data_IF_235756489112
#
_entry.id   IF_235756489112
#
_cell.length_a   1.000
_cell.length_b   1.000
_cell.length_c   1.000
_cell.angle_alpha   90.00
_cell.angle_beta   90.00
_cell.angle_gamma   90.00
#
_symmetry.space_group_name_H-M   'P 1'
#
loop_
_entity.id
_entity.type
_entity.pdbx_description
1 polymer ?
#
# COMPACT_ATOMS: atom_id res chain seq x y z
N UNK A 1 9.86 11.68 19.15
CA UNK A 1 9.03 11.02 18.58
C UNK A 1 8.54 9.45 19.28
N UNK A 2 7.96 9.19 18.79
CA UNK A 2 8.00 7.68 19.19
C UNK A 2 9.33 6.87 19.24
N UNK A 3 9.60 6.59 20.30
CA UNK A 3 11.01 5.29 20.52
C UNK A 3 10.90 4.97 19.83
N UNK A 4 12.73 3.63 19.88
CA UNK A 4 12.77 2.53 18.79
C UNK A 4 11.70 1.12 19.18
N UNK A 5 11.90 0.64 18.20
CA UNK A 5 10.89 -0.52 18.54
C UNK A 5 11.63 -1.48 19.68
N UNK A 6 10.29 -1.59 20.42
CA UNK A 6 10.39 -3.28 21.52
C UNK A 6 10.68 -4.00 20.95
N UNK A 7 11.88 -4.59 20.71
CA UNK A 7 12.28 -6.22 19.86
C UNK A 7 13.81 -6.88 20.66
N UNK A 8 13.54 -6.87 22.09
CA UNK A 8 14.65 -7.25 23.03
C UNK A 8 15.77 -8.34 22.42
N UNK A 9 15.35 -9.16 21.38
CA UNK A 9 15.50 -10.23 20.85
C UNK A 9 16.30 -9.99 19.34
N UNK A 10 16.28 -8.44 18.76
CA UNK A 10 16.85 -8.03 17.66
C UNK A 10 18.13 -7.48 17.76
N UNK A 11 18.95 -7.14 17.12
CA UNK A 11 20.37 -7.31 18.13
C UNK A 11 20.74 -5.45 17.70
N UNK A 12 20.04 -4.97 17.14
CA UNK A 12 20.43 -3.46 16.95
C UNK A 12 19.36 -2.51 17.35
N UNK A 13 18.93 -0.77 17.26
CA UNK A 13 17.80 -0.45 17.48
C UNK A 13 17.10 -0.25 16.13
N UNK A 14 15.65 -0.43 16.08
CA UNK A 14 14.91 -0.55 15.00
C UNK A 14 13.99 1.06 15.08
N UNK A 15 14.16 1.53 13.82
CA UNK A 15 12.46 2.21 13.75
C UNK A 15 11.33 1.52 13.30
N UNK A 16 10.26 1.80 13.73
CA UNK A 16 9.35 1.50 13.46
C UNK A 16 8.65 1.60 11.55
N UNK A 17 8.47 1.08 10.54
CA UNK A 17 8.01 1.39 9.25
C UNK A 17 6.80 0.65 8.60
N UNK A 18 6.25 1.23 8.84
CA UNK A 18 4.44 0.28 7.29
C UNK A 18 5.01 0.38 6.36
N UNK A 19 4.12 -0.89 5.50
CA UNK A 19 4.41 -0.76 4.09
C UNK A 19 2.61 -0.55 3.90
N UNK A 20 2.34 0.66 2.88
CA UNK A 20 1.22 1.06 2.63
C UNK A 20 1.32 0.03 1.39
N UNK A 21 0.34 -0.82 0.97
CA UNK A 21 0.06 -1.60 -0.07
C UNK A 21 -1.41 -1.70 -0.84
N UNK A 22 -1.36 -1.37 -2.42
CA UNK A 22 -2.71 -1.52 -3.00
C UNK A 22 -2.56 -2.83 -3.84
N UNK A 23 -3.54 -3.38 -3.74
CA UNK A 23 -3.39 -5.22 -4.64
C UNK A 23 -4.76 -5.11 -5.20
N UNK A 24 -4.77 -6.03 -6.41
CA UNK A 24 -5.71 -6.68 -7.00
C UNK A 24 -5.86 -8.35 -6.62
N UNK A 25 -6.57 -8.99 -5.75
CA UNK A 25 -6.40 -10.32 -5.14
C UNK A 25 -6.82 -11.44 -5.90
N UNK A 26 -7.75 -10.77 -7.42
CA UNK A 26 -8.49 -11.49 -7.73
C UNK A 26 -7.39 -11.60 -8.54
N UNK A 27 -6.37 -10.71 -9.64
CA UNK A 27 -5.76 -10.86 -10.49
C UNK A 27 -4.21 -11.14 -10.16
N UNK A 28 -3.96 -11.52 -9.07
CA UNK A 28 -2.76 -11.67 -7.98
C UNK A 28 -1.82 -10.56 -8.25
N UNK A 29 -2.29 -9.81 -8.63
CA UNK A 29 -1.69 -7.96 -8.59
C UNK A 29 -1.14 -7.00 -7.53
N UNK A 30 0.36 -6.81 -7.76
CA UNK A 30 0.67 -5.46 -6.46
C UNK A 30 0.48 -4.32 -7.60
N UNK A 31 -0.47 -3.10 -7.12
CA UNK A 31 -0.81 -2.25 -8.07
C UNK A 31 -0.35 -1.42 -7.57
N UNK A 32 0.30 -1.31 -6.00
CA UNK A 32 1.16 0.27 -5.80
C UNK A 32 1.79 -0.52 -4.45
N UNK A 33 2.96 0.12 -4.33
CA UNK A 33 3.49 -0.34 -2.41
C UNK A 33 4.71 0.61 -2.60
N UNK A 34 4.29 1.42 -1.21
CA UNK A 34 5.07 2.66 -0.43
C UNK A 34 5.70 1.65 1.06
N UNK A 35 6.76 2.38 1.42
CA UNK A 35 7.04 1.75 2.54
C UNK A 35 7.12 3.57 3.30
N UNK A 36 7.12 3.78 4.69
CA UNK A 36 6.66 4.73 5.36
C UNK A 36 7.21 4.89 6.82
N UNK A 37 7.81 5.64 7.63
CA UNK A 37 8.41 5.75 8.49
C UNK A 37 7.15 6.63 9.37
N UNK A 38 6.24 5.86 10.40
CA UNK A 38 5.35 6.78 11.24
C UNK A 38 5.67 7.28 12.38
N UNK A 39 5.34 8.79 12.25
CA UNK A 39 5.77 9.26 13.42
C UNK A 39 4.83 9.24 14.40
N UNK A 40 3.74 10.58 14.86
CA UNK A 40 2.31 10.68 14.81
C UNK A 40 1.24 10.77 13.99
N UNK A 41 1.95 10.67 12.24
CA UNK A 41 0.94 10.93 11.75
C UNK A 41 1.34 11.01 10.65
N UNK A 42 1.08 10.45 9.13
CA UNK A 42 1.49 10.75 7.56
C UNK A 42 0.40 10.95 6.51
N UNK A 43 0.78 11.72 5.91
CA UNK A 43 -0.06 11.46 4.48
C UNK A 43 0.44 10.35 3.42
N UNK A 44 -0.17 9.71 2.99
CA UNK A 44 0.37 8.86 1.92
C UNK A 44 -0.23 8.68 0.58
N UNK A 45 0.40 9.40 -0.54
CA UNK A 45 -0.33 9.11 -2.10
C UNK A 45 0.53 7.40 -2.57
N UNK A 46 0.00 6.88 -2.95
CA UNK A 46 -0.05 5.74 -4.12
C UNK A 46 -0.69 5.99 -5.17
N UNK A 47 0.68 6.14 -6.53
CA UNK A 47 0.10 5.84 -8.13
C UNK A 47 -0.05 4.41 -8.20
N UNK A 48 -1.37 4.31 -8.66
CA UNK A 48 -1.91 2.65 -8.90
C UNK A 48 -1.63 2.92 -10.61
N UNK A 49 -1.36 1.19 -10.95
CA UNK A 49 -1.28 1.02 -12.26
C UNK A 49 -2.09 0.15 -12.20
N UNK A 50 -3.07 0.70 -12.86
CA UNK A 50 -4.17 -0.32 -13.56
C UNK A 50 -4.37 -1.41 -13.98
N UNK A 51 -4.94 -2.21 -14.92
CA UNK A 51 -5.16 -3.11 -15.46
C UNK A 51 -5.54 -2.47 -16.94
N UNK A 52 -5.06 -2.90 -17.92
CA UNK A 52 -5.70 -2.43 -19.31
C UNK A 52 -7.20 -2.63 -19.54
N UNK A 53 -8.02 -3.72 -19.30
CA UNK A 53 -9.36 -4.15 -18.68
C UNK A 53 -10.32 -3.04 -18.48
N UNK A 54 -10.62 -2.36 -18.93
CA UNK A 54 -12.07 -1.76 -18.16
C UNK A 54 -12.98 -2.27 -17.10
N UNK A 55 -13.40 -1.56 -16.02
CA UNK A 55 -14.49 -2.34 -15.21
C UNK A 55 -14.53 -2.16 -14.08
N UNK A 56 -15.24 -2.77 -12.96
CA UNK A 56 -14.85 -2.64 -12.04
C UNK A 56 -13.93 -3.32 -11.25
N UNK A 57 -13.51 -2.94 -9.77
CA UNK A 57 -12.53 -4.03 -9.28
C UNK A 57 -12.67 -3.67 -8.17
N UNK A 58 -12.34 -4.82 -7.14
CA UNK A 58 -12.02 -4.60 -5.62
C UNK A 58 -10.77 -4.81 -5.41
N UNK A 59 -10.15 -3.57 -4.56
CA UNK A 59 -8.88 -3.87 -4.78
C UNK A 59 -8.76 -3.92 -2.68
N UNK A 60 -7.54 -4.62 -2.20
CA UNK A 60 -7.44 -4.76 -0.92
C UNK A 60 -6.42 -3.60 -0.65
N UNK A 61 -6.22 -2.47 0.07
CA UNK A 61 -5.51 -1.60 0.71
C UNK A 61 -4.95 -2.41 1.72
N UNK A 62 -3.98 -2.54 2.23
CA UNK A 62 -3.48 -3.35 2.92
C UNK A 62 -1.79 -1.89 3.90
N UNK A 63 -2.27 -2.18 5.14
CA UNK A 63 -1.35 -1.36 6.34
C UNK A 63 -0.39 -2.54 6.54
N UNK A 64 0.61 -2.79 6.37
CA UNK A 64 1.85 -4.13 7.12
C UNK A 64 2.67 -3.38 7.87
N UNK A 65 2.60 -3.49 8.73
CA UNK A 65 4.25 -3.14 10.03
C UNK A 65 5.18 -4.14 9.54
N UNK A 66 6.20 -3.77 9.70
CA UNK A 66 7.54 -4.31 9.23
C UNK A 66 8.35 -4.67 10.96
N UNK A 67 7.28 -4.35 12.08
CA UNK A 67 8.26 -4.26 13.42
C UNK A 67 7.20 -5.33 14.39
N UNK A 68 5.91 -5.45 14.28
CA UNK A 68 5.29 -5.93 15.24
C UNK A 68 4.29 -6.53 14.36
N UNK A 69 3.87 -7.54 15.01
CA UNK A 69 2.85 -8.92 14.65
C UNK A 69 1.57 -8.50 15.08
N UNK A 70 0.72 -8.76 14.27
CA UNK A 70 -0.87 -8.49 14.87
C UNK A 70 -1.41 -7.13 15.00
N UNK A 71 -0.71 -6.27 13.92
CA UNK A 71 -1.32 -4.91 13.89
C UNK A 71 -0.95 -4.09 12.35
N UNK A 72 -1.33 -5.85 11.29
CA UNK A 72 -1.47 -5.11 10.01
C UNK A 72 -3.03 -4.98 9.95
N UNK A 73 -3.56 -4.00 9.29
CA UNK A 73 -5.01 -3.54 8.32
C UNK A 73 -4.99 -4.02 6.95
N UNK A 74 -6.22 -4.38 6.65
CA UNK A 74 -6.75 -4.60 5.40
C UNK A 74 -8.21 -4.12 5.08
N UNK A 75 -8.66 -3.30 4.64
CA UNK A 75 -9.38 -2.53 3.92
C UNK A 75 -9.95 -2.82 2.34
N UNK A 76 -10.97 -3.27 1.76
CA UNK A 76 -11.65 -3.16 0.46
C UNK A 76 -12.06 -2.04 -0.06
N UNK A 77 -10.96 -1.92 -1.53
CA UNK A 77 -11.31 -0.32 -1.84
C UNK A 77 -12.02 -0.36 -3.33
N UNK A 78 -13.31 0.15 -3.78
CA UNK A 78 -13.86 -0.10 -5.01
C UNK A 78 -13.33 1.15 -6.05
N UNK A 79 -12.95 0.30 -6.98
CA UNK A 79 -12.95 1.50 -8.38
C UNK A 79 -13.33 0.59 -9.58
N UNK A 80 -13.68 1.79 -10.50
CA UNK A 80 -13.79 1.83 -12.14
C UNK A 80 -12.89 2.27 -12.70
N UNK A 81 -12.17 1.18 -13.76
CA UNK A 81 -11.52 1.51 -14.64
C UNK A 81 -12.29 1.41 -15.84
N UNK A 82 -11.79 2.85 -16.19
CA UNK A 82 -12.49 3.70 -17.40
C UNK A 82 -11.79 3.23 -18.85
N UNK A 83 -12.75 2.81 -20.14
CA UNK A 83 -12.09 3.12 -20.93
C UNK A 83 -10.75 3.95 -21.21
N UNK A 84 -10.04 3.90 -21.56
CA UNK A 84 -8.53 4.37 -22.37
C UNK A 84 -9.51 5.25 -23.22
N UNK A 85 -9.47 6.88 -23.00
CA UNK A 85 -10.10 7.80 -24.02
C UNK A 85 -9.04 7.56 -25.26
N UNK A 86 -9.41 7.62 -26.25
CA UNK A 86 -8.62 7.87 -27.74
C UNK A 86 -8.18 9.54 -27.64
N UNK A 87 -6.91 9.66 -27.21
CA UNK A 87 -6.92 11.25 -27.17
C UNK A 87 -5.43 11.29 -25.93
N UNK A 88 -4.60 10.61 -25.64
CA UNK A 88 -3.22 10.26 -25.52
C UNK A 88 -2.34 9.90 -25.87
N UNK A 89 -2.40 9.22 -27.15
CA UNK A 89 -0.77 9.00 -27.50
C UNK A 89 -0.17 9.76 -26.81
N UNK A 90 0.99 8.88 -26.20
CA UNK A 90 2.38 9.74 -25.80
C UNK A 90 3.10 10.28 -27.15
N UNK A 91 2.87 11.53 -27.59
CA UNK A 91 4.41 11.96 -28.46
C UNK A 91 5.15 12.40 -27.59
#
# INVERSE_FOLDING_TARGET
>A
GPGPVLAPRFPGAKEEAWWVVAGDAAADALLAIKRVVLQRAARVSLDLVVPEEPGPRTLKLMLMCDSYVGCDQEFEVFLDVLPAHEGMAQD
#
